data_IF_119355316605
#
_entry.id   IF_119355316605
#
_cell.length_a   1.000
_cell.length_b   1.000
_cell.length_c   1.000
_cell.angle_alpha   90.00
_cell.angle_beta   90.00
_cell.angle_gamma   90.00
#
_symmetry.space_group_name_H-M   'P 1'
#
loop_
_entity.id
_entity.type
_entity.pdbx_description
1 polymer ?
2 polymer ?
3 water ?
#
# COMPACT_ATOMS: atom_id res chain seq x y z
N UNK A 7 3.03 17.00 -17.56
CA UNK A 7 3.06 17.24 -16.11
C UNK A 7 3.01 15.94 -15.32
N UNK A 8 3.74 15.89 -14.21
CA UNK A 8 3.74 14.72 -13.33
C UNK A 8 2.35 14.42 -12.76
N UNK A 9 1.61 15.46 -12.41
CA UNK A 9 0.29 15.29 -11.82
C UNK A 9 -0.67 14.61 -12.81
N UNK A 10 -0.39 14.76 -14.10
CA UNK A 10 -1.22 14.16 -15.15
C UNK A 10 -1.00 12.65 -15.30
N UNK A 11 0.00 12.12 -14.61
CA UNK A 11 0.31 10.70 -14.78
C UNK A 11 0.08 9.90 -13.48
N UNK A 12 0.28 10.54 -12.34
CA UNK A 12 0.05 9.93 -11.03
C UNK A 12 -0.39 10.97 -10.01
N UNK A 13 -0.97 10.53 -8.90
CA UNK A 13 -1.22 11.44 -7.79
C UNK A 13 -0.05 11.34 -6.80
N UNK A 14 0.19 12.41 -6.00
CA UNK A 14 1.23 12.28 -4.98
C UNK A 14 0.91 11.13 -4.03
N UNK A 15 1.93 10.39 -3.62
CA UNK A 15 1.72 9.21 -2.76
C UNK A 15 1.38 9.64 -1.36
N UNK A 16 0.78 8.74 -0.60
CA UNK A 16 0.46 9.01 0.78
C UNK A 16 0.93 7.85 1.64
N UNK A 17 1.89 8.10 2.52
CA UNK A 17 2.36 7.00 3.37
C UNK A 17 1.83 7.01 4.81
N UNK A 18 0.87 7.89 5.12
CA UNK A 18 0.34 7.96 6.49
C UNK A 18 -0.20 6.61 6.97
N UNK A 19 0.10 6.29 8.23
CA UNK A 19 -0.33 5.05 8.90
C UNK A 19 0.22 3.73 8.35
N UNK A 20 1.20 3.78 7.44
CA UNK A 20 1.75 2.55 6.88
C UNK A 20 2.99 2.11 7.63
N UNK A 21 3.01 0.85 8.05
CA UNK A 21 4.14 0.25 8.79
C UNK A 21 5.47 0.36 8.04
N UNK A 22 6.56 0.61 8.76
CA UNK A 22 7.87 0.73 8.11
C UNK A 22 8.37 -0.56 7.46
N UNK A 23 9.05 -0.42 6.32
CA UNK A 23 9.54 -1.56 5.56
C UNK A 23 10.69 -1.12 4.66
N UNK A 24 11.78 -1.87 4.69
CA UNK A 24 12.90 -1.58 3.81
C UNK A 24 13.01 -2.71 2.79
N UNK A 25 12.60 -2.44 1.56
CA UNK A 25 12.53 -3.47 0.54
C UNK A 25 13.65 -3.34 -0.47
N UNK A 26 14.52 -4.34 -0.51
CA UNK A 26 15.64 -4.33 -1.45
C UNK A 26 15.15 -4.79 -2.82
N UNK A 27 15.70 -4.18 -3.88
CA UNK A 27 15.59 -4.71 -5.25
C UNK A 27 16.98 -4.69 -5.89
N UNK A 28 17.08 -5.17 -7.12
CA UNK A 28 18.38 -5.32 -7.79
C UNK A 28 19.15 -4.03 -8.06
N UNK A 29 18.44 -2.99 -8.50
CA UNK A 29 19.04 -1.69 -8.73
C UNK A 29 18.70 -0.62 -7.72
N UNK A 30 17.90 -0.93 -6.76
CA UNK A 30 17.44 0.08 -5.81
C UNK A 30 16.97 -0.48 -4.47
N UNK A 31 16.81 0.42 -3.50
CA UNK A 31 16.05 0.11 -2.31
C UNK A 31 14.92 1.11 -2.25
N UNK A 32 13.72 0.63 -1.97
CA UNK A 32 12.62 1.54 -1.68
C UNK A 32 12.23 1.37 -0.23
N UNK A 33 12.01 2.47 0.48
CA UNK A 33 11.75 2.38 1.92
C UNK A 33 10.61 3.27 2.45
N UNK A 34 9.75 2.67 3.28
CA UNK A 34 8.84 3.45 4.10
C UNK A 34 9.46 3.63 5.50
N UNK A 35 9.93 4.85 5.84
CA UNK A 35 10.62 5.13 7.11
C UNK A 35 9.69 5.23 8.34
N UNK A 36 10.28 5.42 9.53
CA UNK A 36 9.50 5.60 10.77
C UNK A 36 8.74 6.95 10.76
N UNK A 37 9.36 7.92 10.09
CA UNK A 37 8.81 9.26 9.92
C UNK A 37 7.67 9.26 8.92
N UNK A 38 7.41 8.12 8.29
CA UNK A 38 6.39 7.96 7.25
C UNK A 38 6.84 8.58 5.91
N UNK A 39 8.02 9.18 5.90
CA UNK A 39 8.58 9.58 4.64
C UNK A 39 8.96 8.32 3.85
N UNK A 40 8.96 8.48 2.52
CA UNK A 40 9.21 7.35 1.65
C UNK A 40 10.50 7.62 0.95
N UNK A 41 11.44 6.70 1.09
CA UNK A 41 12.77 6.89 0.58
C UNK A 41 13.09 5.90 -0.54
N UNK A 42 13.73 6.38 -1.58
CA UNK A 42 14.19 5.49 -2.62
C UNK A 42 15.69 5.70 -2.83
N UNK A 43 16.45 4.65 -2.63
CA UNK A 43 17.90 4.69 -2.78
C UNK A 43 18.29 4.06 -4.11
N UNK A 44 19.03 4.79 -4.93
CA UNK A 44 19.54 4.22 -6.19
C UNK A 44 20.88 3.47 -5.97
N UNK A 45 20.91 2.18 -6.29
CA UNK A 45 22.04 1.31 -5.95
C UNK A 45 22.85 0.78 -7.14
N UNK A 46 24.15 1.01 -7.14
CA UNK A 46 25.04 0.45 -8.15
C UNK A 46 26.19 -0.36 -7.54
N UNK A 47 26.53 -1.47 -8.17
CA UNK A 47 27.64 -2.32 -7.70
C UNK A 47 28.95 -1.97 -8.41
N UNK A 48 30.02 -1.87 -7.65
CA UNK A 48 31.35 -1.74 -8.17
C UNK A 48 32.26 -2.59 -7.31
N UNK A 49 33.21 -3.33 -7.89
CA UNK A 49 34.20 -4.00 -7.07
C UNK A 49 33.56 -4.94 -6.10
N UNK A 50 32.46 -5.49 -6.53
CA UNK A 50 31.89 -6.63 -5.89
C UNK A 50 31.18 -6.19 -4.66
N UNK A 51 31.21 -4.92 -4.40
CA UNK A 51 30.31 -4.39 -3.36
C UNK A 51 29.26 -3.41 -3.93
N UNK A 52 28.17 -3.20 -3.18
CA UNK A 52 27.06 -2.34 -3.61
C UNK A 52 27.15 -0.95 -2.97
N UNK A 53 26.89 0.11 -3.75
CA UNK A 53 26.90 1.48 -3.23
C UNK A 53 25.57 2.23 -3.45
N UNK A 54 25.48 3.49 -3.02
CA UNK A 54 24.28 4.31 -3.23
C UNK A 54 24.57 5.62 -3.99
N UNK A 55 24.12 5.70 -5.24
CA UNK A 55 24.43 6.87 -6.07
C UNK A 55 23.62 8.11 -5.74
N UNK A 56 22.30 7.98 -5.74
CA UNK A 56 21.43 9.07 -5.29
C UNK A 56 20.30 8.58 -4.39
N UNK A 57 19.74 9.53 -3.61
CA UNK A 57 18.62 9.26 -2.69
C UNK A 57 17.43 10.19 -2.97
N UNK A 58 16.23 9.62 -3.12
CA UNK A 58 15.01 10.41 -3.20
C UNK A 58 14.14 10.26 -1.96
N UNK A 59 14.19 11.25 -1.08
CA UNK A 59 13.31 11.29 0.08
C UNK A 59 12.00 12.05 -0.23
N UNK A 60 10.88 11.36 -0.02
CA UNK A 60 9.54 11.91 -0.21
C UNK A 60 8.79 12.06 1.12
N UNK A 61 8.20 13.23 1.37
CA UNK A 61 7.42 13.44 2.59
C UNK A 61 6.22 12.48 2.69
N UNK A 62 5.57 12.40 3.84
CA UNK A 62 4.47 11.47 3.98
C UNK A 62 3.31 11.80 3.04
N UNK A 63 2.99 13.07 2.90
CA UNK A 63 2.22 13.42 1.71
C UNK A 63 3.26 13.55 0.61
N UNK A 64 2.97 13.08 -0.58
CA UNK A 64 3.99 13.03 -1.62
C UNK A 64 4.31 14.37 -2.25
N UNK A 65 4.17 15.44 -1.47
CA UNK A 65 4.31 16.78 -2.01
C UNK A 65 5.73 17.27 -2.06
N UNK A 66 6.52 16.93 -1.05
CA UNK A 66 7.91 17.37 -0.97
C UNK A 66 8.91 16.27 -1.27
N UNK A 67 9.81 16.54 -2.21
CA UNK A 67 10.84 15.57 -2.57
C UNK A 67 12.23 16.15 -2.31
N UNK A 68 12.97 15.51 -1.41
CA UNK A 68 14.35 15.93 -1.15
C UNK A 68 15.30 14.97 -1.88
N UNK A 69 16.29 15.52 -2.59
CA UNK A 69 17.22 14.68 -3.37
C UNK A 69 18.68 15.03 -3.17
N UNK A 70 19.48 14.02 -2.82
CA UNK A 70 20.90 14.21 -2.64
C UNK A 70 21.75 13.11 -3.26
N UNK A 71 23.04 13.39 -3.43
CA UNK A 71 23.96 12.45 -4.01
C UNK A 71 25.11 12.22 -3.04
N UNK A 72 25.09 11.17 -2.26
CA UNK A 72 26.19 10.91 -1.34
C UNK A 72 27.48 10.63 -2.08
N UNK A 73 28.61 11.14 -1.60
CA UNK A 73 29.84 11.03 -2.39
C UNK A 73 31.06 10.35 -1.78
N UNK A 74 31.53 9.29 -2.42
CA UNK A 74 32.74 8.60 -1.97
C UNK A 74 34.12 9.27 -2.03
N UNK A 75 34.46 9.90 -3.15
CA UNK A 75 33.75 9.73 -4.40
C UNK A 75 33.98 8.31 -4.87
N UNK A 76 32.98 7.69 -5.48
CA UNK A 76 31.79 8.36 -5.95
C UNK A 76 30.52 7.66 -5.47
N UNK A 77 30.25 7.71 -4.16
CA UNK A 77 29.04 7.11 -3.62
C UNK A 77 29.16 6.67 -2.18
N UNK A 78 28.11 6.09 -1.64
CA UNK A 78 28.14 5.59 -0.29
C UNK A 78 27.70 4.17 -0.22
N UNK A 79 28.26 3.44 0.71
CA UNK A 79 28.05 1.98 0.82
C UNK A 79 26.67 1.62 1.31
N UNK A 80 26.13 0.48 0.84
CA UNK A 80 24.77 0.09 1.18
C UNK A 80 24.68 -0.26 2.65
N UNK A 81 23.52 -0.01 3.25
CA UNK A 81 23.37 -0.17 4.69
C UNK A 81 22.01 -0.68 5.10
N UNK A 82 21.83 -0.79 6.41
CA UNK A 82 20.60 -1.27 7.03
C UNK A 82 19.56 -0.15 7.02
N UNK A 83 20.02 1.05 6.68
CA UNK A 83 19.24 2.27 6.73
C UNK A 83 19.80 3.20 5.67
N UNK A 84 19.03 4.23 5.25
CA UNK A 84 19.47 5.19 4.24
C UNK A 84 20.58 6.16 4.70
N UNK A 85 21.43 6.62 3.76
CA UNK A 85 22.51 7.57 4.02
C UNK A 85 21.99 8.90 4.52
N UNK A 86 22.77 9.56 5.37
CA UNK A 86 22.42 10.88 5.86
C UNK A 86 22.70 11.93 4.78
N UNK A 87 21.87 12.98 4.73
CA UNK A 87 21.98 14.03 3.70
C UNK A 87 23.16 14.97 3.95
N UNK A 88 23.73 15.50 2.90
CA UNK A 88 24.85 16.42 3.02
C UNK A 88 24.74 17.58 2.03
N UNK A 91 22.25 19.21 -1.12
CA UNK A 91 20.84 18.82 -1.24
C UNK A 91 19.92 19.69 -2.10
N UNK A 92 18.94 19.04 -2.74
CA UNK A 92 17.90 19.70 -3.54
C UNK A 92 16.49 19.44 -3.02
N UNK A 93 15.69 20.49 -2.79
CA UNK A 93 14.28 20.32 -2.36
C UNK A 93 13.23 20.75 -3.39
N UNK A 94 12.32 19.84 -3.74
CA UNK A 94 11.26 20.16 -4.71
C UNK A 94 9.84 19.99 -4.16
N UNK A 95 8.89 20.65 -4.81
CA UNK A 95 7.48 20.36 -4.56
C UNK A 95 7.01 19.56 -5.76
N UNK A 96 6.06 18.66 -5.54
CA UNK A 96 5.56 17.70 -6.52
C UNK A 96 5.43 18.24 -7.95
N UNK A 97 4.94 19.46 -8.07
CA UNK A 97 4.59 19.99 -9.38
C UNK A 97 5.75 20.71 -10.02
N UNK A 98 6.83 20.88 -9.26
CA UNK A 98 8.05 21.47 -9.80
C UNK A 98 9.17 20.43 -9.91
N UNK A 99 8.85 19.19 -9.60
CA UNK A 99 9.82 18.12 -9.78
C UNK A 99 10.13 17.99 -11.27
N UNK A 100 11.42 17.99 -11.61
CA UNK A 100 11.82 17.89 -13.03
C UNK A 100 11.67 16.48 -13.60
N UNK A 101 11.38 16.38 -14.90
CA UNK A 101 11.08 15.11 -15.55
C UNK A 101 12.08 13.96 -15.28
N UNK A 102 13.36 14.28 -15.12
CA UNK A 102 14.36 13.22 -14.91
C UNK A 102 14.05 12.38 -13.68
N UNK A 103 13.32 12.96 -12.74
CA UNK A 103 12.99 12.25 -11.50
C UNK A 103 11.58 11.64 -11.46
N UNK A 104 10.71 12.03 -12.38
CA UNK A 104 9.35 11.53 -12.39
C UNK A 104 9.31 10.01 -12.33
N UNK A 105 10.09 9.36 -13.17
CA UNK A 105 10.04 7.91 -13.29
C UNK A 105 10.38 7.27 -11.96
N UNK A 106 11.35 7.83 -11.24
CA UNK A 106 11.70 7.30 -9.93
C UNK A 106 10.55 7.49 -8.94
N UNK A 107 9.93 8.68 -8.97
CA UNK A 107 8.86 8.99 -8.03
C UNK A 107 7.72 7.98 -8.24
N UNK A 108 7.46 7.67 -9.50
CA UNK A 108 6.46 6.66 -9.85
C UNK A 108 6.85 5.30 -9.33
N UNK A 109 8.13 5.08 -9.09
CA UNK A 109 8.56 3.81 -8.52
C UNK A 109 8.10 3.75 -7.06
N UNK A 110 8.44 4.78 -6.29
CA UNK A 110 7.99 4.90 -4.90
C UNK A 110 6.46 4.97 -4.79
N UNK A 111 5.85 5.70 -5.72
CA UNK A 111 4.41 5.87 -5.77
C UNK A 111 3.70 4.54 -5.92
N UNK A 112 4.19 3.76 -6.88
CA UNK A 112 3.67 2.45 -7.23
C UNK A 112 3.89 1.46 -6.08
N UNK A 113 4.95 1.65 -5.31
CA UNK A 113 5.20 0.81 -4.15
C UNK A 113 4.16 1.06 -3.07
N UNK A 114 4.15 2.29 -2.58
CA UNK A 114 3.16 2.73 -1.60
C UNK A 114 1.74 2.28 -1.96
N UNK A 115 1.37 2.50 -3.21
CA UNK A 115 0.06 2.11 -3.67
C UNK A 115 -0.20 0.64 -3.41
N UNK A 116 0.80 -0.20 -3.72
CA UNK A 116 0.67 -1.63 -3.46
C UNK A 116 0.64 -1.94 -1.96
N UNK A 117 1.54 -1.30 -1.20
CA UNK A 117 1.49 -1.47 0.25
C UNK A 117 0.11 -1.08 0.79
N UNK A 118 -0.39 0.08 0.36
CA UNK A 118 -1.71 0.55 0.79
C UNK A 118 -2.80 -0.50 0.53
N UNK A 119 -2.67 -1.23 -0.57
CA UNK A 119 -3.73 -2.18 -0.96
C UNK A 119 -3.67 -3.45 -0.14
N UNK A 120 -2.67 -3.56 0.71
CA UNK A 120 -2.55 -4.70 1.56
C UNK A 120 -2.52 -4.37 3.02
N UNK A 121 -2.59 -3.10 3.37
CA UNK A 121 -2.61 -2.61 4.74
C UNK A 121 -4.03 -2.42 5.26
N UNK A 122 -4.53 -3.34 6.09
CA UNK A 122 -5.92 -3.22 6.57
C UNK A 122 -6.18 -1.83 7.20
N UNK A 123 -7.38 -1.27 7.01
CA UNK A 123 -7.69 0.03 7.60
C UNK A 123 -8.82 -0.12 8.61
N UNK A 124 -9.87 -0.79 8.18
CA UNK A 124 -10.94 -1.15 9.07
C UNK A 124 -11.22 -2.64 8.93
N UNK A 125 -11.07 -3.39 10.02
CA UNK A 125 -11.52 -4.78 10.07
C UNK A 125 -12.85 -4.74 10.85
N UNK A 126 -13.86 -5.47 10.38
CA UNK A 126 -15.20 -5.45 11.01
C UNK A 126 -15.82 -6.85 11.05
N UNK A 127 -16.20 -7.30 12.24
CA UNK A 127 -16.69 -8.66 12.40
C UNK A 127 -18.22 -8.66 12.40
N UNK A 128 -18.83 -9.40 11.47
CA UNK A 128 -20.28 -9.51 11.43
C UNK A 128 -20.71 -10.86 11.95
N UNK A 129 -21.97 -11.19 11.77
CA UNK A 129 -22.45 -12.49 12.23
C UNK A 129 -22.02 -13.58 11.26
N UNK A 130 -21.51 -13.18 10.09
CA UNK A 130 -21.16 -14.16 9.06
C UNK A 130 -19.73 -14.02 8.49
N UNK A 131 -19.05 -12.93 8.83
CA UNK A 131 -17.78 -12.63 8.16
C UNK A 131 -16.94 -11.53 8.79
N UNK A 132 -15.64 -11.64 8.59
CA UNK A 132 -14.69 -10.58 8.91
C UNK A 132 -14.29 -9.81 7.65
N UNK A 133 -14.85 -8.62 7.50
CA UNK A 133 -14.64 -7.74 6.34
C UNK A 133 -13.36 -6.98 6.61
N UNK A 134 -12.64 -6.57 5.56
CA UNK A 134 -11.46 -5.71 5.75
C UNK A 134 -11.33 -4.60 4.69
N UNK A 135 -11.69 -3.37 5.03
CA UNK A 135 -11.46 -2.25 4.12
C UNK A 135 -9.98 -1.93 4.15
N UNK A 136 -9.32 -1.97 3.00
CA UNK A 136 -7.89 -1.64 2.94
C UNK A 136 -7.64 -0.12 2.83
N UNK A 137 -6.37 0.27 2.84
CA UNK A 137 -5.97 1.68 2.81
C UNK A 137 -5.86 2.35 1.43
N UNK A 138 -6.00 1.59 0.35
CA UNK A 138 -5.78 2.15 -0.99
C UNK A 138 -6.96 2.93 -1.53
N UNK A 139 -7.26 4.03 -0.84
CA UNK A 139 -8.37 4.93 -1.16
C UNK A 139 -8.00 5.86 -2.29
N UNK A 140 -8.97 6.16 -3.18
CA UNK A 140 -10.37 5.73 -3.16
C UNK A 140 -10.57 4.39 -3.86
N UNK A 141 -11.75 3.82 -3.72
CA UNK A 141 -12.00 2.50 -4.24
C UNK A 141 -11.03 1.52 -3.63
N UNK A 142 -10.90 1.56 -2.32
CA UNK A 142 -9.97 0.69 -1.61
C UNK A 142 -10.35 -0.77 -1.75
N UNK A 143 -9.36 -1.66 -1.78
CA UNK A 143 -9.64 -3.09 -1.82
C UNK A 143 -10.51 -3.50 -0.62
N UNK A 144 -11.32 -4.53 -0.80
CA UNK A 144 -12.23 -4.89 0.26
C UNK A 144 -12.43 -6.41 0.34
N UNK A 145 -11.83 -7.05 1.33
CA UNK A 145 -11.92 -8.49 1.44
C UNK A 145 -12.97 -8.93 2.44
N UNK A 146 -13.80 -9.89 2.06
CA UNK A 146 -14.75 -10.45 3.01
C UNK A 146 -14.46 -11.93 3.22
N UNK A 147 -13.95 -12.26 4.41
CA UNK A 147 -13.57 -13.64 4.75
C UNK A 147 -14.64 -14.28 5.59
N UNK A 148 -15.65 -14.87 4.94
CA UNK A 148 -16.74 -15.54 5.65
C UNK A 148 -16.26 -16.64 6.57
N UNK A 149 -16.96 -16.78 7.69
CA UNK A 149 -16.59 -17.76 8.70
C UNK A 149 -16.72 -19.18 8.13
N UNK A 150 -17.73 -19.39 7.28
CA UNK A 150 -17.95 -20.71 6.67
C UNK A 150 -16.91 -21.09 5.61
N UNK A 151 -15.96 -20.19 5.33
CA UNK A 151 -14.85 -20.51 4.45
C UNK A 151 -14.81 -19.69 3.19
N UNK A 152 -15.96 -19.18 2.78
CA UNK A 152 -16.06 -18.39 1.54
C UNK A 152 -15.21 -17.09 1.57
N UNK A 153 -14.52 -16.80 0.46
CA UNK A 153 -13.71 -15.59 0.32
C UNK A 153 -14.35 -14.68 -0.73
N UNK A 154 -14.30 -13.37 -0.52
CA UNK A 154 -14.69 -12.39 -1.54
C UNK A 154 -13.71 -11.21 -1.50
N UNK A 155 -13.43 -10.61 -2.66
CA UNK A 155 -12.41 -9.57 -2.76
C UNK A 155 -12.88 -8.56 -3.79
N UNK A 156 -12.87 -7.29 -3.46
CA UNK A 156 -13.35 -6.26 -4.38
C UNK A 156 -12.30 -5.22 -4.70
N UNK A 157 -12.05 -5.05 -6.00
CA UNK A 157 -11.16 -4.01 -6.47
C UNK A 157 -12.02 -3.01 -7.21
N UNK A 158 -11.44 -1.86 -7.52
CA UNK A 158 -12.10 -0.82 -8.28
C UNK A 158 -12.64 -1.33 -9.60
N UNK A 159 -12.08 -2.44 -10.07
CA UNK A 159 -12.47 -2.99 -11.37
C UNK A 159 -13.23 -4.31 -11.24
N UNK A 160 -12.48 -5.34 -10.87
CA UNK A 160 -12.91 -6.72 -10.85
C UNK A 160 -13.28 -7.19 -9.45
N UNK A 161 -13.93 -8.36 -9.37
CA UNK A 161 -14.42 -8.92 -8.11
C UNK A 161 -14.20 -10.44 -8.03
N UNK A 162 -13.26 -10.90 -7.23
CA UNK A 162 -12.98 -12.31 -7.14
C UNK A 162 -13.74 -13.00 -6.05
N UNK A 163 -14.20 -14.22 -6.33
CA UNK A 163 -14.91 -15.04 -5.39
C UNK A 163 -14.22 -16.36 -5.29
N UNK A 164 -14.28 -16.97 -4.14
CA UNK A 164 -13.77 -18.29 -3.95
C UNK A 164 -14.90 -18.98 -3.29
N UNK A 165 -15.00 -20.29 -3.40
CA UNK A 165 -16.10 -21.01 -2.81
C UNK A 165 -15.49 -21.94 -1.81
N UNK A 166 -16.28 -22.59 -0.99
CA UNK A 166 -15.75 -23.41 0.07
C UNK A 166 -14.85 -24.44 -0.59
N UNK A 167 -15.30 -24.88 -1.75
CA UNK A 167 -14.68 -25.90 -2.54
C UNK A 167 -13.34 -25.43 -2.99
N UNK A 168 -13.15 -24.14 -3.01
CA UNK A 168 -11.90 -23.59 -3.46
C UNK A 168 -11.93 -23.17 -4.90
N UNK A 169 -13.07 -23.32 -5.54
CA UNK A 169 -13.17 -22.90 -6.93
C UNK A 169 -12.93 -21.44 -6.93
N UNK A 170 -12.02 -20.97 -7.77
CA UNK A 170 -11.55 -19.60 -7.74
C UNK A 170 -11.86 -18.91 -9.00
N UNK A 171 -12.55 -17.78 -8.95
CA UNK A 171 -12.94 -17.12 -10.17
C UNK A 171 -13.31 -15.70 -9.97
N UNK A 172 -13.51 -14.97 -11.04
CA UNK A 172 -13.46 -13.50 -10.97
C UNK A 172 -14.54 -12.85 -11.85
N UNK A 173 -14.78 -11.58 -11.64
CA UNK A 173 -15.83 -10.91 -12.35
C UNK A 173 -15.57 -9.49 -12.72
N UNK A 174 -16.23 -9.02 -13.76
CA UNK A 174 -16.12 -7.66 -14.21
C UNK A 174 -17.16 -6.84 -13.53
N UNK A 175 -17.35 -5.60 -13.92
CA UNK A 175 -17.70 -4.57 -12.98
C UNK A 175 -19.14 -4.77 -12.59
N UNK A 176 -19.38 -5.91 -11.99
CA UNK A 176 -20.73 -6.26 -11.67
C UNK A 176 -21.46 -6.44 -12.97
N UNK A 177 -20.75 -6.47 -14.10
CA UNK A 177 -21.41 -6.64 -15.37
C UNK A 177 -22.10 -7.97 -15.30
N UNK A 178 -21.39 -8.91 -14.74
CA UNK A 178 -21.82 -10.27 -14.66
C UNK A 178 -22.59 -10.49 -13.37
N UNK A 179 -22.95 -9.40 -12.71
CA UNK A 179 -23.40 -9.48 -11.36
C UNK A 179 -24.64 -10.30 -11.12
N UNK A 180 -25.66 -10.09 -11.93
CA UNK A 180 -26.95 -10.67 -11.66
C UNK A 180 -26.92 -12.15 -11.77
N UNK A 181 -26.20 -12.61 -12.76
CA UNK A 181 -26.19 -14.00 -13.11
C UNK A 181 -25.26 -14.80 -12.18
N UNK A 182 -25.79 -15.41 -11.12
CA UNK A 182 -24.95 -16.23 -10.27
C UNK A 182 -25.64 -17.20 -9.30
N UNK A 183 -24.97 -18.16 -8.69
CA UNK A 183 -25.80 -19.04 -7.88
C UNK A 183 -26.42 -18.24 -6.76
N UNK A 184 -27.73 -18.31 -6.60
CA UNK A 184 -28.38 -17.40 -5.66
C UNK A 184 -27.87 -17.62 -4.28
N UNK A 185 -27.24 -18.76 -4.09
CA UNK A 185 -26.52 -18.97 -2.86
C UNK A 185 -25.44 -17.91 -2.82
N UNK A 186 -24.83 -17.68 -3.98
CA UNK A 186 -23.83 -16.66 -4.06
C UNK A 186 -24.40 -15.32 -3.96
N UNK A 187 -25.63 -15.18 -4.36
CA UNK A 187 -26.34 -13.93 -4.21
C UNK A 187 -26.44 -13.56 -2.77
N UNK A 188 -26.62 -14.54 -1.91
CA UNK A 188 -26.66 -14.26 -0.48
C UNK A 188 -25.38 -13.66 0.11
N UNK A 189 -24.23 -14.20 -0.28
CA UNK A 189 -22.94 -13.74 0.18
C UNK A 189 -22.56 -12.36 -0.27
N UNK A 190 -22.82 -12.04 -1.50
CA UNK A 190 -22.44 -10.77 -2.04
C UNK A 190 -23.27 -9.68 -1.45
N UNK A 191 -24.51 -9.94 -1.19
CA UNK A 191 -25.34 -8.89 -0.60
C UNK A 191 -24.79 -8.48 0.76
N UNK A 192 -24.49 -9.49 1.58
CA UNK A 192 -23.97 -9.27 2.91
C UNK A 192 -22.62 -8.60 2.86
N UNK A 193 -21.82 -8.93 1.84
CA UNK A 193 -20.51 -8.34 1.71
C UNK A 193 -20.63 -6.88 1.30
N UNK A 194 -21.68 -6.56 0.55
CA UNK A 194 -21.90 -5.18 0.17
C UNK A 194 -22.49 -4.37 1.32
N UNK A 195 -23.27 -5.02 2.17
CA UNK A 195 -23.72 -4.43 3.43
C UNK A 195 -22.52 -3.98 4.26
N UNK A 196 -21.54 -4.88 4.40
CA UNK A 196 -20.33 -4.59 5.16
C UNK A 196 -19.59 -3.42 4.57
N UNK A 197 -19.54 -3.39 3.25
CA UNK A 197 -18.87 -2.31 2.54
C UNK A 197 -19.52 -0.96 2.84
N UNK A 198 -20.84 -0.86 2.74
CA UNK A 198 -21.53 0.38 3.13
C UNK A 198 -21.19 0.79 4.57
N UNK A 199 -21.21 -0.19 5.47
CA UNK A 199 -20.90 0.07 6.87
C UNK A 199 -19.48 0.60 7.00
N UNK A 200 -18.51 -0.10 6.46
CA UNK A 200 -17.13 0.33 6.62
C UNK A 200 -16.81 1.72 6.05
N UNK A 201 -17.40 2.08 4.92
CA UNK A 201 -17.16 3.43 4.38
C UNK A 201 -17.78 4.50 5.29
N UNK A 202 -18.93 4.20 5.86
CA UNK A 202 -19.54 5.14 6.81
C UNK A 202 -18.63 5.32 8.03
N UNK A 203 -18.18 4.21 8.60
CA UNK A 203 -17.30 4.28 9.76
C UNK A 203 -16.03 5.02 9.40
N UNK A 204 -15.50 4.75 8.21
CA UNK A 204 -14.30 5.43 7.73
C UNK A 204 -14.52 6.93 7.73
N UNK A 205 -15.69 7.34 7.25
CA UNK A 205 -16.02 8.75 7.08
C UNK A 205 -16.13 9.53 8.40
N UNK A 206 -16.85 8.95 9.37
CA UNK A 206 -17.05 9.63 10.64
C UNK A 206 -15.76 9.64 11.47
N UNK A 207 -15.04 8.53 11.44
CA UNK A 207 -13.82 8.40 12.22
C UNK A 207 -12.78 9.31 11.62
N UNK A 208 -12.76 9.35 10.29
CA UNK A 208 -11.86 10.26 9.58
C UNK A 208 -12.12 11.69 9.98
N UNK A 209 -13.39 12.08 9.95
CA UNK A 209 -13.78 13.43 10.31
C UNK A 209 -13.38 13.78 11.75
N UNK A 210 -13.62 12.88 12.70
CA UNK A 210 -13.18 13.13 14.05
C UNK A 210 -11.65 13.19 14.15
N UNK A 211 -10.96 12.41 13.31
CA UNK A 211 -9.50 12.42 13.33
C UNK A 211 -8.97 13.75 12.81
N UNK A 212 -9.62 14.25 11.76
CA UNK A 212 -9.34 15.55 11.17
C UNK A 212 -9.35 16.65 12.22
N UNK A 213 -10.39 16.68 13.08
CA UNK A 213 -10.41 17.62 14.19
C UNK A 213 -9.39 17.31 15.29
N UNK A 214 -9.30 16.06 15.72
CA UNK A 214 -8.48 15.70 16.90
C UNK A 214 -6.99 16.01 16.78
N UNK A 215 -6.40 15.54 15.70
CA UNK A 215 -5.03 15.84 15.36
C UNK A 215 -3.93 15.10 16.10
N UNK A 216 -4.27 14.29 17.08
CA UNK A 216 -3.29 13.44 17.76
C UNK A 216 -3.20 12.03 17.13
N UNK A 217 -2.67 11.07 17.87
CA UNK A 217 -2.41 9.71 17.35
C UNK A 217 -3.50 9.15 16.43
N UNK A 218 -3.12 8.35 15.41
CA UNK A 218 -4.06 7.87 14.38
C UNK A 218 -5.28 7.09 14.88
N UNK A 219 -6.39 7.18 14.13
CA UNK A 219 -7.57 6.36 14.40
C UNK A 219 -7.65 5.13 13.48
N UNK A 220 -6.62 4.91 12.67
CA UNK A 220 -6.52 3.69 11.88
C UNK A 220 -5.09 3.22 12.02
N UNK A 221 -4.83 1.89 11.97
CA UNK A 221 -5.78 0.77 11.76
C UNK A 221 -6.84 0.63 12.85
N UNK A 222 -7.88 -0.14 12.56
CA UNK A 222 -8.98 -0.27 13.51
C UNK A 222 -9.72 -1.59 13.38
N UNK A 223 -9.82 -2.30 14.50
CA UNK A 223 -10.60 -3.51 14.54
C UNK A 223 -11.88 -3.18 15.26
N UNK A 224 -12.99 -3.71 14.78
CA UNK A 224 -14.30 -3.32 15.29
C UNK A 224 -15.17 -4.56 15.45
N UNK A 225 -15.72 -4.74 16.64
CA UNK A 225 -16.54 -5.91 16.90
C UNK A 225 -15.76 -7.19 17.18
N UNK A 226 -16.49 -8.32 17.18
CA UNK A 226 -15.97 -9.60 17.67
C UNK A 226 -16.86 -10.76 17.15
N UNK A 227 -16.44 -12.00 17.42
CA UNK A 227 -17.07 -13.25 16.95
C UNK A 227 -16.73 -13.50 15.50
N UNK B 14 23.35 5.66 -14.74
CA UNK B 14 21.97 5.59 -14.30
C UNK B 14 21.14 4.90 -15.34
N UNK B 15 21.15 3.58 -15.34
CA UNK B 15 20.10 2.87 -16.01
C UNK B 15 18.94 2.88 -15.05
N UNK B 16 17.77 2.80 -15.67
CA UNK B 16 16.47 3.13 -15.11
C UNK B 16 15.98 2.07 -14.16
N UNK B 17 15.04 2.45 -13.31
CA UNK B 17 14.60 1.53 -12.31
C UNK B 17 13.22 1.06 -12.58
N UNK B 18 12.62 1.59 -13.61
CA UNK B 18 11.21 1.38 -13.85
C UNK B 18 10.96 -0.09 -13.93
N UNK B 19 11.98 -0.83 -14.26
CA UNK B 19 11.89 -2.24 -14.34
C UNK B 19 11.57 -2.87 -13.00
N UNK B 20 12.17 -2.39 -11.91
CA UNK B 20 12.42 -3.22 -10.76
C UNK B 20 11.20 -3.90 -10.23
N UNK B 21 11.37 -5.15 -9.86
CA UNK B 21 10.29 -5.97 -9.35
C UNK B 21 10.55 -6.02 -7.87
N UNK B 22 9.61 -5.61 -7.06
CA UNK B 22 9.83 -5.57 -5.63
C UNK B 22 9.08 -6.57 -4.78
N UNK B 23 8.04 -7.16 -5.31
CA UNK B 23 7.21 -8.01 -4.49
C UNK B 23 7.79 -9.37 -4.44
N UNK B 24 8.48 -9.64 -3.36
CA UNK B 24 9.22 -10.84 -3.16
C UNK B 24 8.71 -11.40 -1.90
N UNK B 25 9.27 -12.50 -1.48
CA UNK B 25 8.80 -13.14 -0.28
C UNK B 25 9.21 -12.42 0.99
N UNK B 26 10.11 -11.49 0.90
CA UNK B 26 10.39 -10.63 2.03
C UNK B 26 9.17 -9.80 2.33
N UNK B 27 8.57 -9.30 1.29
CA UNK B 27 7.38 -8.49 1.34
C UNK B 27 6.14 -9.21 1.73
N UNK B 28 6.02 -10.45 1.27
CA UNK B 28 4.83 -11.24 1.51
C UNK B 28 4.72 -11.40 3.01
N UNK B 29 5.86 -11.57 3.65
CA UNK B 29 5.88 -11.74 5.08
C UNK B 29 5.39 -10.52 5.80
N UNK B 30 5.79 -9.37 5.33
CA UNK B 30 5.41 -8.10 5.89
C UNK B 30 3.92 -8.00 5.75
N UNK B 31 3.44 -8.37 4.59
CA UNK B 31 2.06 -8.31 4.32
C UNK B 31 1.40 -9.25 5.29
N UNK B 32 2.07 -10.34 5.57
CA UNK B 32 1.54 -11.32 6.47
C UNK B 32 1.29 -10.61 7.73
N UNK B 33 2.25 -9.82 8.14
CA UNK B 33 2.25 -9.28 9.48
C UNK B 33 1.08 -8.39 9.76
N UNK B 34 0.68 -7.63 8.76
CA UNK B 34 -0.36 -6.65 8.86
C UNK B 34 -1.70 -7.26 9.13
N UNK B 35 -1.92 -8.42 8.58
CA UNK B 35 -3.16 -9.09 8.73
C UNK B 35 -3.24 -9.89 10.00
N UNK B 36 -2.13 -9.97 10.69
CA UNK B 36 -2.01 -10.81 11.86
C UNK B 36 -2.93 -10.35 12.96
N UNK B 37 -3.03 -9.05 13.10
CA UNK B 37 -3.84 -8.47 14.13
C UNK B 37 -5.31 -8.85 14.07
N UNK B 38 -5.95 -8.86 12.94
CA UNK B 38 -7.32 -9.32 12.84
C UNK B 38 -7.43 -10.80 13.05
N UNK B 39 -6.30 -11.41 13.28
CA UNK B 39 -6.25 -12.82 13.44
C UNK B 39 -6.47 -13.06 14.90
N UNK B 40 -7.32 -12.27 15.55
CA UNK B 40 -7.39 -12.32 17.02
C UNK B 40 -8.48 -13.16 17.53
N UNK B 41 -9.58 -13.17 16.86
CA UNK B 41 -10.58 -14.10 17.28
C UNK B 41 -10.31 -15.47 16.67
N UNK B 42 -9.15 -15.59 16.04
CA UNK B 42 -8.62 -16.84 15.58
C UNK B 42 -7.20 -17.02 16.06
#
# INVERSE_FOLDING_TARGET
>A
WGYQNRTLRSITSPLVAHRLKPIRQKTKKAVVSILDSEEVCVELVKEYASQEYVKEVLQISSDGNTITIYYPNGGRGFPLADRPPSPTDNISRYSFDNLPEKYWRKYQYASRFVQLVRSKSPKITYFTRYAKCILMENSPGADFEVWFYDGVKIHKTEDFIQVIEKTGKSYTLKSESEVNSLKEEIKMYMDHANEGHRICLALESIISEEERKTRSAPFFPIIIGRKPG
>B
EKLILPTSLEDSSDDDIDDEMFYDDHLEAYFEQLAIPGMIYEDLEGPEPPEKGFKLPT
#
